data_IF_704337824608
#
_entry.id   IF_704337824608
#
_cell.length_a   1.000
_cell.length_b   1.000
_cell.length_c   1.000
_cell.angle_alpha   90.00
_cell.angle_beta   90.00
_cell.angle_gamma   90.00
#
_symmetry.space_group_name_H-M   'P 1'
#
loop_
_entity.id
_entity.type
_entity.pdbx_description
1 polymer ?
#
# COMPACT_ATOMS: atom_id res chain seq x y z
N UNK A 1 6.71 2.81 -4.23
CA UNK A 1 8.16 1.51 -4.77
C UNK A 1 8.62 1.41 -6.02
N UNK A 2 7.78 1.99 -7.29
CA UNK A 2 8.49 1.68 -8.61
C UNK A 2 9.68 2.83 -8.70
N UNK A 3 9.37 3.82 -8.91
CA UNK A 3 10.56 5.12 -8.69
C UNK A 3 11.34 4.87 -8.15
N UNK A 4 11.08 4.21 -6.88
CA UNK A 4 12.31 3.98 -6.14
C UNK A 4 13.50 2.66 -6.81
N UNK A 5 12.84 1.65 -7.10
CA UNK A 5 13.23 1.07 -8.60
C UNK A 5 14.05 1.50 -9.76
N UNK A 6 13.54 2.37 -10.34
CA UNK A 6 13.66 2.88 -11.18
C UNK A 6 15.27 3.84 -10.90
N UNK A 7 15.17 4.58 -9.85
CA UNK A 7 15.95 5.36 -9.11
C UNK A 7 17.62 4.94 -8.59
N UNK A 8 17.06 3.19 -8.00
CA UNK A 8 18.17 2.94 -7.90
C UNK A 8 19.08 1.73 -8.78
N UNK A 9 18.78 1.92 -10.28
CA UNK A 9 18.89 1.08 -11.27
C UNK A 9 18.29 -0.57 -11.09
N UNK A 10 17.47 -0.53 -10.00
CA UNK A 10 17.11 -2.44 -10.35
C UNK A 10 15.93 -2.62 -11.82
N UNK A 11 15.72 -1.16 -12.15
CA UNK A 11 14.67 -1.23 -13.52
C UNK A 11 15.10 -0.56 -14.97
N UNK A 12 14.89 -0.47 -15.95
CA UNK A 12 15.44 0.20 -16.61
C UNK A 12 14.70 1.47 -17.03
N UNK A 13 15.54 2.32 -17.72
CA UNK A 13 14.98 3.90 -17.70
C UNK A 13 13.60 4.05 -18.24
N UNK A 14 13.50 3.14 -19.23
CA UNK A 14 12.30 3.05 -20.45
C UNK A 14 11.01 2.68 -19.71
N UNK A 15 11.29 2.13 -18.22
CA UNK A 15 10.27 1.42 -17.50
C UNK A 15 9.24 2.22 -17.43
N UNK A 16 7.44 2.12 -17.44
CA UNK A 16 6.64 3.18 -17.22
C UNK A 16 5.67 2.39 -16.61
N UNK A 17 4.56 2.91 -15.48
CA UNK A 17 3.78 2.52 -14.68
C UNK A 17 2.16 2.33 -15.79
N UNK A 18 1.43 0.75 -15.76
CA UNK A 18 0.75 0.60 -16.28
C UNK A 18 -0.57 0.30 -15.81
N UNK A 19 -1.53 0.65 -15.83
CA UNK A 19 -2.70 0.68 -15.36
C UNK A 19 -3.88 -0.21 -16.47
N UNK A 20 -4.56 -1.07 -15.90
CA UNK A 20 -5.57 -1.49 -16.92
C UNK A 20 -7.01 -0.51 -17.16
N UNK A 21 -7.45 -0.27 -18.34
CA UNK A 21 -8.76 0.29 -18.49
C UNK A 21 -9.66 0.46 -17.40
N UNK A 22 -10.05 -1.05 -17.19
CA UNK A 22 -11.32 -1.24 -16.59
C UNK A 22 -10.98 -1.73 -14.99
N UNK A 23 -9.49 -0.98 -14.57
CA UNK A 23 -8.99 -1.10 -12.80
C UNK A 23 -8.46 -2.28 -12.63
N UNK A 24 -7.52 -2.34 -11.83
CA UNK A 24 -7.05 -2.99 -10.96
C UNK A 24 -7.14 -3.36 -9.56
N UNK A 25 -6.95 -4.81 -9.15
CA UNK A 25 -7.08 -5.19 -7.73
C UNK A 25 -6.34 -4.30 -6.98
N UNK A 26 -7.20 -3.60 -5.67
CA UNK A 26 -6.00 -2.89 -4.66
C UNK A 26 -5.68 -3.37 -3.97
N UNK A 27 -4.32 -3.49 -3.82
CA UNK A 27 -3.74 -3.96 -2.24
C UNK A 27 -3.63 -3.44 -1.31
N UNK A 28 -4.97 -3.99 -0.38
CA UNK A 28 -4.95 -3.36 1.29
C UNK A 28 -4.16 -4.20 1.96
N UNK A 29 -3.52 -3.10 3.22
CA UNK A 29 -2.64 -3.79 3.81
C UNK A 29 -3.22 -3.23 5.48
N UNK A 30 -2.95 -3.82 6.39
CA UNK A 30 -4.06 -3.94 7.94
C UNK A 30 -2.75 -3.90 8.93
N UNK A 31 -2.54 -2.92 10.28
CA UNK A 31 -1.65 -2.78 10.98
C UNK A 31 -2.94 -3.56 12.26
N UNK A 32 -2.57 -4.77 12.32
CA UNK A 32 -3.56 -5.30 13.91
C UNK A 32 -2.48 -5.71 14.97
N UNK A 33 -3.41 -6.21 15.97
CA UNK A 33 -2.72 -6.39 17.09
C UNK A 33 -2.88 -7.38 17.83
N UNK A 34 -2.46 -8.53 18.16
CA UNK A 34 -3.07 -9.87 18.69
C UNK A 34 -3.52 -9.72 20.09
N UNK A 35 -5.15 -10.63 19.61
CA UNK A 35 -5.32 -10.78 21.37
C UNK A 35 -5.11 -10.80 22.26
N UNK A 36 -3.75 -11.92 22.27
CA UNK A 36 -2.98 -12.22 23.17
C UNK A 36 -1.40 -11.92 23.89
N UNK A 37 -1.51 -10.03 22.73
CA UNK A 37 -0.22 -9.67 22.99
C UNK A 37 -0.32 -9.08 24.36
N UNK A 38 1.27 -9.58 24.68
CA UNK A 38 1.82 -9.74 26.11
C UNK A 38 2.21 -7.83 26.36
N UNK A 39 2.13 -6.91 25.37
CA UNK A 39 2.24 -5.56 25.63
C UNK A 39 1.32 -4.81 24.29
N UNK A 40 -0.63 -4.69 24.89
CA UNK A 40 -1.08 -4.32 24.31
C UNK A 40 -1.19 -2.80 24.53
N UNK A 41 -0.83 -2.24 25.21
CA UNK A 41 -0.92 -0.35 25.35
C UNK A 41 0.19 0.09 24.72
N UNK A 42 1.24 -0.75 24.63
CA UNK A 42 2.35 -0.58 23.86
C UNK A 42 2.36 -0.51 22.01
N UNK A 43 1.86 -1.70 22.27
CA UNK A 43 1.53 -1.55 20.49
C UNK A 43 0.54 -0.81 20.07
N UNK A 44 -0.68 -0.57 21.24
CA UNK A 44 -1.32 0.80 20.17
C UNK A 44 -0.56 2.06 20.81
N UNK A 45 0.43 2.42 21.21
CA UNK A 45 1.45 3.44 20.99
C UNK A 45 2.10 3.32 19.17
N UNK A 46 2.86 2.15 19.12
CA UNK A 46 3.35 2.24 18.17
C UNK A 46 2.17 2.03 16.70
N UNK A 47 0.60 2.06 16.84
CA UNK A 47 -0.18 1.83 15.85
C UNK A 47 -0.39 3.24 15.53
N UNK A 48 -0.71 3.85 16.90
CA UNK A 48 -0.76 5.51 16.96
C UNK A 48 0.25 6.20 16.14
N UNK A 49 1.27 6.07 16.12
CA UNK A 49 2.67 6.50 15.61
C UNK A 49 2.56 6.19 14.23
N UNK A 50 2.47 4.96 13.61
CA UNK A 50 2.55 4.80 12.31
C UNK A 50 1.40 5.31 11.65
N UNK A 51 0.19 5.85 12.37
CA UNK A 51 -1.00 6.64 11.90
C UNK A 51 -0.47 8.19 12.03
N UNK A 52 0.28 8.62 12.59
CA UNK A 52 0.85 9.93 12.44
C UNK A 52 1.26 10.46 11.02
N UNK A 53 0.65 11.98 10.62
CA UNK A 53 1.58 13.08 9.55
C UNK A 53 2.66 12.69 9.43
N UNK A 54 3.74 12.82 10.25
CA UNK A 54 5.03 12.71 9.59
C UNK A 54 5.39 11.15 9.42
N UNK A 55 5.42 9.99 10.03
CA UNK A 55 4.70 8.29 9.59
C UNK A 55 4.28 8.58 8.04
N UNK A 56 3.10 8.68 7.58
CA UNK A 56 2.80 8.77 6.99
C UNK A 56 3.06 9.43 5.66
N UNK A 57 4.12 10.59 5.53
CA UNK A 57 4.35 11.35 4.79
C UNK A 57 5.80 10.53 4.37
N UNK A 58 6.44 10.42 5.36
CA UNK A 58 7.53 9.43 5.47
C UNK A 58 7.68 8.15 4.46
N UNK A 59 6.42 7.64 4.68
CA UNK A 59 6.06 6.26 3.63
C UNK A 59 5.69 6.81 2.49
N UNK A 60 4.86 7.64 2.63
CA UNK A 60 4.46 8.26 1.08
C UNK A 60 5.58 9.11 -0.12
N UNK A 61 7.13 8.93 1.01
CA UNK A 61 8.08 9.78 0.07
C UNK A 61 8.91 8.35 -0.92
N UNK A 62 8.95 8.22 -2.26
CA UNK A 62 8.70 7.41 -3.18
C UNK A 62 10.58 7.13 -3.03
N UNK A 63 11.64 8.13 -2.30
CA UNK A 63 12.96 7.64 -1.73
C UNK A 63 12.88 6.81 -0.92
N UNK A 64 12.07 6.80 -0.31
CA UNK A 64 12.11 5.69 1.34
C UNK A 64 10.90 4.82 1.16
N UNK A 65 10.12 4.76 1.26
CA UNK A 65 9.18 3.37 0.39
C UNK A 65 7.94 3.76 -0.68
N UNK A 66 7.69 4.99 -0.53
CA UNK A 66 6.94 5.26 -1.95
C UNK A 66 5.27 4.45 -1.75
N UNK A 67 4.68 4.34 -0.17
CA UNK A 67 3.74 3.75 -0.43
C UNK A 67 2.66 4.80 -0.10
N UNK A 68 1.53 4.73 -0.57
CA UNK A 68 0.11 6.06 -0.07
C UNK A 68 -0.21 6.25 1.16
N UNK A 69 0.06 7.60 1.62
CA UNK A 69 -0.69 7.42 3.10
C UNK A 69 -2.14 6.82 3.12
N UNK A 70 -2.93 6.60 4.27
CA UNK A 70 -3.98 6.63 4.18
C UNK A 70 -4.82 7.57 5.30
N UNK A 71 -3.73 8.31 5.28
CA UNK A 71 -4.87 9.75 5.96
C UNK A 71 -5.60 10.65 4.94
N UNK A 72 -6.55 11.58 5.56
CA UNK A 72 -7.04 12.29 4.84
C UNK A 72 -6.37 13.68 4.67
N UNK A 73 -5.94 14.03 3.45
CA UNK A 73 -5.06 15.44 3.44
C UNK A 73 -6.22 16.72 4.27
N UNK A 74 -7.33 16.91 4.07
CA UNK A 74 -8.46 17.86 4.39
C UNK A 74 -8.15 17.60 5.80
N UNK A 75 -7.73 16.66 6.75
CA UNK A 75 -7.39 16.93 8.12
C UNK A 75 -6.30 16.95 8.60
N UNK A 76 -4.69 17.95 7.56
CA UNK A 76 -4.25 17.70 7.81
C UNK A 76 -3.86 19.36 8.05
N UNK A 77 -2.77 20.14 8.94
CA UNK A 77 -2.41 21.49 8.84
C UNK A 77 -2.10 21.31 7.11
N UNK A 78 -1.21 22.97 6.68
CA UNK A 78 -1.76 23.26 5.62
C UNK A 78 -0.56 22.69 4.73
N UNK A 79 0.56 22.92 5.62
CA UNK A 79 2.02 22.52 5.12
C UNK A 79 2.25 20.90 5.01
N UNK A 80 1.30 20.18 5.94
CA UNK A 80 1.29 18.61 5.62
C UNK A 80 0.44 18.20 4.40
N UNK A 81 -0.50 18.95 4.44
CA UNK A 81 -1.47 19.17 3.59
C UNK A 81 -1.06 19.05 2.17
N UNK A 82 -0.02 20.04 1.66
CA UNK A 82 0.24 20.22 0.40
C UNK A 82 1.73 19.15 0.28
N UNK A 83 2.31 18.57 1.06
CA UNK A 83 3.29 17.86 1.36
C UNK A 83 2.79 16.38 0.95
N UNK A 84 1.39 16.33 1.55
CA UNK A 84 1.18 15.08 1.18
C UNK A 84 0.46 14.68 -0.12
N UNK A 85 -0.33 16.02 -0.44
CA UNK A 85 -1.23 15.82 -1.92
C UNK A 85 -0.19 15.84 -2.94
N UNK A 86 1.25 16.71 -2.89
CA UNK A 86 2.62 16.21 -3.95
C UNK A 86 2.82 15.06 -3.90
N UNK A 87 2.71 14.23 -3.04
CA UNK A 87 3.11 12.94 -3.33
C UNK A 87 2.07 11.83 -3.73
N UNK A 88 0.73 12.30 -3.83
CA UNK A 88 -0.59 11.29 -3.90
C UNK A 88 -0.07 11.42 -5.96
N UNK A 89 -0.21 9.71 -6.10
CA UNK A 89 -0.16 9.22 -7.33
C UNK A 89 -1.30 10.26 -7.91
N UNK A 90 -1.81 10.94 -8.97
CA UNK A 90 -2.39 11.29 -10.18
C UNK A 90 -2.91 10.70 -10.99
N UNK A 91 -3.90 10.24 -11.22
CA UNK A 91 -4.62 9.52 -12.75
C UNK A 91 -4.21 8.01 -12.11
N UNK A 92 -4.90 7.66 -10.97
CA UNK A 92 -4.88 6.31 -10.72
C UNK A 92 -6.09 5.50 -11.47
N UNK A 93 -5.94 4.52 -11.86
CA UNK A 93 -7.14 3.72 -12.95
C UNK A 93 -8.01 3.30 -11.06
N UNK A 94 -9.10 2.97 -11.91
CA UNK A 94 -10.28 2.74 -10.52
C UNK A 94 -9.64 1.56 -9.99
N UNK A 95 -10.18 1.32 -9.32
CA UNK A 95 -9.91 -0.05 -7.76
C UNK A 95 -10.55 -0.93 -8.15
N UNK A 96 -10.51 -2.23 -8.30
CA UNK A 96 -11.29 -3.19 -7.88
C UNK A 96 -11.51 -3.88 -6.54
N UNK A 97 -12.20 -4.27 -5.86
CA UNK A 97 -12.37 -4.65 -5.07
C UNK A 97 -11.43 -6.32 -4.71
N UNK A 98 -11.11 -6.96 -3.84
CA UNK A 98 -10.34 -8.18 -3.64
C UNK A 98 -11.85 -9.04 -3.68
N UNK A 99 -11.44 -10.09 -4.79
CA UNK A 99 -12.05 -11.17 -4.43
C UNK A 99 -12.74 -11.96 -2.99
N UNK A 100 -14.02 -12.13 -3.14
CA UNK A 100 -14.37 -12.04 -1.10
C UNK A 100 -13.77 -13.54 -1.05
N UNK A 101 -13.46 -13.75 0.43
CA UNK A 101 -12.43 -14.71 0.94
C UNK A 101 -12.74 -15.61 0.82
N UNK A 102 -13.86 -16.12 0.72
CA UNK A 102 -14.59 -17.27 0.11
C UNK A 102 -14.01 -18.56 -1.12
N UNK A 103 -13.64 -17.26 -1.92
CA UNK A 103 -13.20 -17.86 -3.01
C UNK A 103 -11.45 -18.04 -2.85
N UNK A 104 -10.60 -17.98 -2.04
CA UNK A 104 -9.84 -18.21 -1.86
C UNK A 104 -9.31 -19.26 -1.73
N UNK A 105 -9.92 -20.85 -1.03
CA UNK A 105 -9.60 -22.28 -0.79
C UNK A 105 -10.22 -22.56 -2.39
N UNK A 106 -10.85 -22.33 -3.31
CA UNK A 106 -11.07 -22.44 -4.16
C UNK A 106 -10.17 -21.81 -5.53
N UNK A 107 -10.05 -20.89 -5.64
CA UNK A 107 -8.69 -20.41 -6.42
C UNK A 107 -7.16 -21.33 -6.51
N UNK A 108 -7.14 -21.08 -4.48
CA UNK A 108 -5.91 -21.51 -4.26
C UNK A 108 -5.38 -23.21 -5.18
N UNK A 109 -6.12 -23.86 -4.83
CA UNK A 109 -6.70 -25.55 -4.90
C UNK A 109 -6.51 -25.26 -6.68
N UNK A 110 -7.03 -24.51 -7.86
CA UNK A 110 -7.25 -24.47 -8.96
C UNK A 110 -5.93 -23.68 -9.43
N UNK A 111 -5.25 -23.15 -8.76
CA UNK A 111 -3.73 -22.73 -8.97
C UNK A 111 -2.64 -23.71 -8.68
N UNK A 112 -3.14 -24.41 -8.12
CA UNK A 112 -2.29 -25.52 -7.31
C UNK A 112 -2.10 -26.51 -8.77
N UNK A 113 -3.50 -26.92 -8.87
CA UNK A 113 -3.60 -27.79 -9.98
C UNK A 113 -3.30 -27.70 -11.42
N UNK A 114 -3.67 -26.29 -11.69
CA UNK A 114 -3.05 -25.70 -13.21
C UNK A 114 -1.37 -25.52 -13.20
N UNK A 115 -0.59 -25.33 -11.84
CA UNK A 115 0.64 -25.02 -12.03
C UNK A 115 1.53 -25.22 -11.02
N UNK A 116 1.44 -26.23 -10.22
CA UNK A 116 2.15 -27.13 -9.26
C UNK A 116 2.72 -28.12 -9.97
N UNK A 117 3.42 -27.99 -10.87
CA UNK A 117 4.78 -28.89 -11.22
C UNK A 117 5.13 -29.94 -9.99
N UNK A 118 5.18 -31.27 -9.92
CA UNK A 118 5.70 -31.96 -8.99
C UNK A 118 7.18 -31.74 -8.69
#
# INVERSE_FOLDING_TARGET
MRSKKIASGDLPASSYSFGFREGMIGNVHFVTIPANANASAAAKVVANFLLSPDAQLRKADPAVWGDPSVLDPQKLPDGQRESLQSRMPQDLPPVLAEPHAGWVNALEQEWLHRYSTH
#
